data_IF_894992516728
#
_entry.id   IF_894992516728
#
_cell.length_a   1.000
_cell.length_b   1.000
_cell.length_c   1.000
_cell.angle_alpha   90.00
_cell.angle_beta   90.00
_cell.angle_gamma   90.00
#
_symmetry.space_group_name_H-M   'P 1'
#
loop_
_entity.id
_entity.type
_entity.pdbx_description
1 polymer ?
#
# COMPACT_ATOMS: atom_id res chain seq x y z
N UNK A 1 2.29 21.74 4.92
CA UNK A 1 1.63 21.79 6.42
C UNK A 1 1.56 22.92 7.40
N UNK A 2 2.87 23.02 8.28
CA UNK A 2 3.44 24.47 8.62
C UNK A 2 3.03 25.65 7.73
N UNK A 3 2.62 25.81 6.48
CA UNK A 3 2.58 27.04 5.77
C UNK A 3 1.12 27.28 5.58
N UNK A 4 -0.03 25.68 5.94
CA UNK A 4 -1.00 25.88 5.65
C UNK A 4 -1.50 26.55 7.37
N UNK A 5 -0.65 26.03 8.39
CA UNK A 5 -1.06 26.26 9.66
C UNK A 5 -0.57 28.00 9.90
N UNK A 6 0.12 28.71 9.43
CA UNK A 6 0.55 29.89 9.25
C UNK A 6 -0.31 31.12 8.57
N UNK A 7 -1.39 30.20 7.61
CA UNK A 7 -2.66 31.21 7.52
C UNK A 7 -3.77 31.54 8.43
N UNK A 8 -3.78 30.46 9.11
CA UNK A 8 -5.05 30.34 10.47
C UNK A 8 -4.10 31.59 11.21
N UNK A 9 -2.86 31.41 11.62
CA UNK A 9 -1.77 32.36 12.45
C UNK A 9 -1.15 33.20 11.31
N UNK A 10 -2.09 34.40 11.12
CA UNK A 10 -0.74 35.31 10.03
C UNK A 10 0.59 35.86 10.71
N UNK A 11 1.16 36.08 10.15
CA UNK A 11 2.09 36.81 10.90
C UNK A 11 1.94 38.36 11.30
N UNK A 12 2.93 39.30 12.05
CA UNK A 12 2.47 40.38 11.98
C UNK A 12 3.61 41.28 11.05
N UNK A 13 2.98 42.37 10.58
CA UNK A 13 3.32 43.21 9.90
C UNK A 13 4.76 43.48 9.50
N UNK A 14 5.46 43.51 8.61
CA UNK A 14 6.68 43.33 8.23
C UNK A 14 7.68 42.76 8.97
N UNK A 15 7.49 41.37 9.52
CA UNK A 15 7.80 40.25 9.97
C UNK A 15 8.53 39.23 9.33
N UNK A 16 9.86 38.74 8.89
CA UNK A 16 10.10 37.32 8.06
C UNK A 16 10.17 36.35 9.44
N UNK A 17 10.62 36.35 10.19
CA UNK A 17 10.14 35.55 11.52
C UNK A 17 9.52 36.45 12.97
N UNK A 18 8.94 35.22 13.22
CA UNK A 18 7.68 35.81 14.44
C UNK A 18 7.52 34.22 15.86
N UNK A 19 7.65 35.12 16.91
CA UNK A 19 7.12 33.63 18.07
C UNK A 19 5.88 33.81 18.63
N UNK A 20 5.34 32.80 18.31
CA UNK A 20 3.88 33.08 18.73
C UNK A 20 4.20 32.54 20.35
N UNK A 21 3.57 32.99 21.22
CA UNK A 21 3.54 32.43 22.64
C UNK A 21 2.20 32.63 23.31
N UNK A 22 1.25 31.21 23.39
CA UNK A 22 -0.01 31.26 23.85
C UNK A 22 -0.90 32.48 22.89
N UNK A 23 -0.92 32.64 21.72
CA UNK A 23 -1.50 33.24 20.89
C UNK A 23 -1.36 34.58 20.77
N UNK A 24 -0.08 35.35 21.26
CA UNK A 24 -0.08 36.25 21.44
C UNK A 24 1.76 36.67 20.44
N UNK A 25 1.15 37.16 19.14
CA UNK A 25 2.86 36.80 18.30
C UNK A 25 3.82 38.15 19.14
N UNK A 26 5.11 37.87 18.82
CA UNK A 26 6.43 38.95 18.60
C UNK A 26 7.24 38.98 17.19
N UNK A 27 7.76 40.23 16.83
CA UNK A 27 8.22 40.04 15.96
C UNK A 27 10.04 40.51 16.92
N UNK A 28 10.34 40.79 17.95
CA UNK A 28 11.39 41.19 18.64
C UNK A 28 11.85 40.28 19.89
N UNK A 29 12.65 39.49 19.53
CA UNK A 29 13.29 38.81 20.76
C UNK A 29 13.60 38.90 22.28
N UNK A 30 13.53 40.96 22.60
CA UNK A 30 13.47 41.58 23.88
C UNK A 30 11.85 41.40 24.21
N UNK A 31 11.20 41.44 23.44
CA UNK A 31 9.36 41.25 24.19
C UNK A 31 9.13 39.91 24.25
N UNK A 32 9.79 38.65 24.07
CA UNK A 32 9.13 37.45 24.60
C UNK A 32 9.09 37.35 25.99
N UNK A 33 10.46 37.79 27.33
CA UNK A 33 10.02 37.76 28.06
C UNK A 33 8.93 38.27 28.75
N UNK A 34 8.38 39.25 28.13
CA UNK A 34 6.82 39.85 28.62
C UNK A 34 5.62 38.98 28.38
N UNK A 35 5.68 38.55 26.86
CA UNK A 35 4.97 37.14 26.81
C UNK A 35 5.02 36.19 27.65
N UNK A 36 6.08 35.48 28.05
CA UNK A 36 6.31 34.32 28.84
C UNK A 36 5.19 34.74 29.71
N UNK A 37 5.89 36.12 30.70
CA UNK A 37 4.73 36.30 31.75
C UNK A 37 3.81 35.95 32.10
N UNK A 38 2.97 36.97 31.26
CA UNK A 38 1.19 36.89 30.26
C UNK A 38 1.10 35.55 29.69
N UNK A 39 1.31 34.90 29.91
CA UNK A 39 1.24 33.00 29.31
C UNK A 39 0.46 32.62 30.22
N UNK A 40 0.79 32.12 31.22
CA UNK A 40 -0.08 31.06 32.16
C UNK A 40 -1.78 31.82 32.13
N UNK A 41 -2.55 32.94 31.77
CA UNK A 41 -3.36 33.77 31.56
C UNK A 41 -4.19 33.39 30.58
N UNK A 42 -3.56 32.37 29.29
CA UNK A 42 -4.11 32.06 28.10
C UNK A 42 -3.97 30.85 27.89
N UNK A 43 -4.75 30.45 26.94
CA UNK A 43 -4.88 28.96 26.80
C UNK A 43 -3.59 28.13 26.18
N UNK A 44 -3.11 27.49 26.54
CA UNK A 44 -2.14 26.70 26.22
C UNK A 44 -2.30 26.43 24.55
N UNK A 45 -0.97 26.49 23.58
CA UNK A 45 -1.42 26.32 22.24
C UNK A 45 -1.76 24.74 21.77
N UNK A 46 -2.29 23.96 20.79
CA UNK A 46 -2.04 22.64 20.49
C UNK A 46 -0.66 22.33 20.06
N UNK A 47 0.21 21.44 19.92
CA UNK A 47 1.33 20.83 19.94
C UNK A 47 0.99 19.60 18.80
N UNK A 48 1.34 19.61 17.40
CA UNK A 48 0.82 18.98 16.87
C UNK A 48 1.93 17.67 16.70
N UNK A 49 1.68 16.28 16.24
CA UNK A 49 2.47 15.31 16.45
C UNK A 49 3.64 15.31 15.73
N UNK A 50 4.02 15.94 14.43
CA UNK A 50 4.47 16.57 13.94
C UNK A 50 5.40 17.43 13.97
N UNK A 51 5.42 18.18 15.26
CA UNK A 51 6.17 19.79 15.63
C UNK A 51 7.26 18.95 16.27
N UNK A 52 8.42 19.53 15.49
CA UNK A 52 9.60 19.67 16.29
C UNK A 52 9.63 20.60 17.56
N UNK A 53 9.72 19.43 18.67
CA UNK A 53 9.70 20.08 19.96
C UNK A 53 11.54 20.20 20.74
N UNK A 54 11.70 21.20 20.77
CA UNK A 54 13.53 21.23 21.39
C UNK A 54 13.22 19.94 23.14
N UNK A 55 14.28 19.70 23.12
CA UNK A 55 14.34 18.69 24.41
C UNK A 55 14.38 19.66 25.50
N UNK A 56 14.17 19.47 26.57
CA UNK A 56 13.50 20.46 27.35
C UNK A 56 13.21 19.64 28.73
N UNK A 57 13.68 19.75 29.76
CA UNK A 57 13.33 19.40 31.04
C UNK A 57 12.24 19.29 32.10
N UNK A 58 10.85 20.46 31.47
CA UNK A 58 9.93 20.45 32.02
C UNK A 58 9.10 20.39 31.42
N UNK A 59 7.74 19.04 31.29
CA UNK A 59 6.79 19.43 30.07
C UNK A 59 5.52 20.23 30.61
N UNK A 60 5.77 21.20 31.92
CA UNK A 60 4.84 22.03 32.04
C UNK A 60 5.14 23.57 32.00
N UNK A 61 5.94 23.54 31.28
CA UNK A 61 6.23 25.55 31.16
C UNK A 61 5.29 25.84 30.27
N UNK A 62 5.59 27.22 30.00
CA UNK A 62 4.88 28.14 28.71
C UNK A 62 5.21 27.57 27.48
N UNK A 63 4.65 27.26 26.39
CA UNK A 63 4.84 26.99 25.04
C UNK A 63 5.20 27.95 24.30
N UNK A 64 6.33 28.06 23.56
CA UNK A 64 6.87 29.06 22.67
C UNK A 64 7.20 28.75 21.24
N UNK A 65 6.55 29.03 20.41
CA UNK A 65 6.40 28.24 19.09
C UNK A 65 7.49 29.79 18.11
N UNK A 66 8.46 29.32 17.19
CA UNK A 66 8.89 30.37 16.44
C UNK A 66 8.46 29.18 15.33
N UNK A 67 8.10 30.59 14.41
CA UNK A 67 7.39 30.40 13.05
C UNK A 67 8.95 31.12 12.16
N UNK A 68 9.87 30.76 11.73
CA UNK A 68 11.05 30.92 10.69
C UNK A 68 11.27 30.33 9.39
N UNK A 69 12.28 31.13 8.76
CA UNK A 69 12.69 30.32 7.80
C UNK A 69 14.09 29.96 8.26
N UNK A 70 13.98 28.77 7.96
CA UNK A 70 15.66 27.99 8.51
C UNK A 70 16.62 28.80 7.60
N UNK A 71 17.96 29.09 7.85
CA UNK A 71 19.17 30.08 7.53
C UNK A 71 18.89 31.26 7.46
N UNK A 72 17.97 31.63 7.56
CA UNK A 72 17.83 33.42 7.81
C UNK A 72 18.82 33.75 9.26
N UNK A 73 19.00 34.98 8.81
CA UNK A 73 19.90 35.34 10.10
C UNK A 73 18.77 36.00 11.28
N UNK A 74 17.76 36.27 10.76
CA UNK A 74 16.62 36.49 12.01
C UNK A 74 16.25 34.90 12.61
N UNK A 75 15.99 33.76 12.03
CA UNK A 75 16.16 32.75 13.04
C UNK A 75 17.22 32.60 13.18
N UNK A 76 18.49 32.64 13.20
CA UNK A 76 19.56 32.48 14.22
C UNK A 76 19.66 33.46 15.44
N UNK A 77 18.96 34.61 15.18
CA UNK A 77 18.89 35.38 16.55
C UNK A 77 17.87 35.26 17.39
N UNK A 78 16.59 34.43 17.18
CA UNK A 78 15.55 33.62 17.61
C UNK A 78 15.57 32.50 17.94
N UNK A 79 16.13 31.56 17.53
CA UNK A 79 16.74 30.26 17.57
C UNK A 79 17.48 30.12 19.12
N UNK A 80 18.87 31.10 18.81
CA UNK A 80 19.75 31.29 19.53
C UNK A 80 18.92 31.32 21.12
N UNK A 81 18.15 32.50 21.30
CA UNK A 81 17.60 33.15 22.18
C UNK A 81 16.80 32.25 23.28
N UNK A 82 15.59 31.46 22.51
CA UNK A 82 14.52 30.05 22.65
C UNK A 82 15.01 29.11 23.13
N UNK A 83 16.48 28.76 22.38
CA UNK A 83 17.13 27.76 22.83
C UNK A 83 17.79 27.47 23.93
N UNK A 84 18.61 29.38 24.75
CA UNK A 84 18.95 28.95 25.91
C UNK A 84 18.00 29.05 27.09
N UNK A 85 16.89 29.24 26.84
CA UNK A 85 15.79 29.47 27.66
C UNK A 85 15.12 28.36 27.52
N UNK A 86 15.28 27.15 26.63
CA UNK A 86 14.49 26.08 26.91
C UNK A 86 15.45 25.04 27.32
N UNK A 87 16.73 25.50 27.28
CA UNK A 87 17.95 24.68 28.39
C UNK A 87 17.80 24.90 29.76
N UNK A 88 17.11 26.25 29.98
CA UNK A 88 17.00 26.62 31.47
C UNK A 88 15.33 25.79 31.89
N UNK A 89 14.89 25.29 31.10
CA UNK A 89 13.77 25.05 31.66
C UNK A 89 12.55 26.02 31.51
N UNK A 90 12.54 27.02 31.15
CA UNK A 90 11.89 27.54 31.33
C UNK A 90 10.34 28.11 30.04
N UNK A 91 11.26 27.46 28.96
CA UNK A 91 9.88 27.18 28.29
C UNK A 91 9.69 25.91 27.24
N UNK A 92 9.06 25.58 26.49
CA UNK A 92 8.98 24.34 25.56
C UNK A 92 8.78 25.22 24.56
N UNK A 93 10.22 24.95 23.68
CA UNK A 93 10.11 25.54 22.46
C UNK A 93 9.99 24.71 21.16
N UNK A 94 9.08 24.98 20.43
CA UNK A 94 8.79 24.29 19.28
C UNK A 94 9.07 25.56 17.83
N UNK A 95 9.73 24.78 16.85
CA UNK A 95 9.97 25.28 15.76
C UNK A 95 9.18 24.97 14.31
N UNK A 96 8.26 25.58 13.85
CA UNK A 96 7.35 25.58 12.57
C UNK A 96 8.20 26.11 11.84
N UNK A 97 8.25 25.68 10.64
CA UNK A 97 9.18 25.98 9.82
C UNK A 97 8.13 27.06 8.67
N UNK A 98 8.59 28.33 8.29
CA UNK A 98 7.48 29.49 7.89
C UNK A 98 8.53 29.68 7.09
N UNK A 99 7.94 30.57 5.62
CA UNK A 99 8.70 31.14 4.60
C UNK A 99 7.58 32.60 4.42
N UNK A 100 7.90 33.73 4.56
CA UNK A 100 6.40 34.82 3.84
C UNK A 100 6.10 34.72 2.72
N UNK A 101 7.40 35.03 1.61
CA UNK A 101 7.09 34.75 0.33
C UNK A 101 7.62 33.04 -0.54
N UNK A 102 6.63 31.95 -0.40
CA UNK A 102 6.91 30.93 -1.06
C UNK A 102 7.54 31.20 -2.51
N UNK A 103 8.59 30.83 -3.08
CA UNK A 103 8.91 30.94 -4.57
C UNK A 103 7.60 30.09 -5.30
N UNK A 104 6.71 30.36 -6.51
CA UNK A 104 5.80 30.21 -7.45
C UNK A 104 5.97 28.57 -8.05
N UNK A 105 7.58 28.11 -8.08
CA UNK A 105 8.20 26.65 -8.79
C UNK A 105 6.50 25.57 -7.98
N UNK A 106 6.34 24.78 -8.80
CA UNK A 106 5.55 23.68 -8.04
C UNK A 106 6.70 22.83 -8.55
N UNK A 107 6.23 21.79 -7.22
CA UNK A 107 6.87 20.68 -7.12
C UNK A 107 7.02 19.47 -8.12
N UNK A 108 7.79 18.86 -8.77
CA UNK A 108 7.23 17.40 -9.48
C UNK A 108 7.17 16.41 -8.78
N UNK A 109 6.54 15.74 -8.54
CA UNK A 109 6.02 14.60 -7.75
C UNK A 109 6.34 13.55 -8.75
N UNK A 110 7.27 12.53 -7.62
CA UNK A 110 7.87 11.10 -8.27
C UNK A 110 6.89 10.19 -7.52
N UNK A 111 7.17 8.47 -8.29
CA UNK A 111 6.81 7.39 -7.54
C UNK A 111 5.26 7.65 -7.89
N UNK A 112 5.22 7.78 -8.86
CA UNK A 112 3.82 7.13 -10.14
C UNK A 112 4.40 6.15 -10.98
N UNK A 113 3.65 5.41 -11.47
CA UNK A 113 4.07 4.79 -12.67
C UNK A 113 3.76 5.32 -13.98
N UNK A 114 3.42 4.97 -15.24
CA UNK A 114 3.07 5.64 -16.73
C UNK A 114 2.67 4.39 -16.98
N UNK A 115 1.33 3.99 -17.83
CA UNK A 115 1.33 2.87 -18.35
C UNK A 115 0.19 3.49 -19.49
N UNK A 116 0.85 2.60 -20.80
CA UNK A 116 0.29 2.59 -22.34
C UNK A 116 -0.48 1.45 -22.28
N UNK A 117 -1.89 1.40 -22.14
CA UNK A 117 -2.86 0.29 -22.35
C UNK A 117 -2.94 0.15 -23.65
N UNK A 118 -2.96 -0.78 -24.28
CA UNK A 118 -3.49 -1.33 -25.46
C UNK A 118 -5.13 -1.50 -25.70
N UNK A 119 -5.38 -0.43 -26.20
CA UNK A 119 -7.25 -0.50 -26.37
C UNK A 119 -7.75 -1.44 -27.25
N UNK A 120 -6.88 -1.82 -27.96
CA UNK A 120 -7.64 -2.83 -29.19
C UNK A 120 -6.84 -4.07 -29.41
N UNK A 121 -7.20 -5.06 -28.34
CA UNK A 121 -6.72 -6.51 -27.92
C UNK A 121 -7.66 -7.59 -28.37
N UNK A 122 -8.63 -7.32 -29.31
CA UNK A 122 -9.90 -8.03 -29.07
C UNK A 122 -10.04 -8.70 -30.79
N UNK A 123 -9.32 -8.43 -31.93
CA UNK A 123 -9.29 -8.52 -32.92
C UNK A 123 -8.62 -10.19 -33.08
N UNK A 124 -7.72 -10.92 -32.48
CA UNK A 124 -6.88 -12.10 -32.61
C UNK A 124 -6.75 -13.18 -31.89
N UNK A 125 -7.49 -13.22 -31.04
CA UNK A 125 -7.66 -14.61 -30.70
C UNK A 125 -8.52 -15.31 -31.76
N UNK A 126 -8.20 -16.21 -32.67
CA UNK A 126 -8.28 -17.13 -33.54
C UNK A 126 -9.48 -18.12 -32.50
N UNK A 127 -10.58 -18.19 -32.99
CA UNK A 127 -11.25 -19.19 -32.71
C UNK A 127 -11.00 -20.87 -32.84
N UNK A 128 -10.49 -21.58 -31.70
CA UNK A 128 -10.32 -22.64 -31.17
C UNK A 128 -11.64 -24.27 -31.79
N UNK A 129 -11.74 -24.09 -32.89
CA UNK A 129 -12.25 -24.99 -33.20
C UNK A 129 -11.78 -26.36 -34.06
N UNK A 130 -11.36 -27.44 -33.35
CA UNK A 130 -10.85 -28.81 -33.94
C UNK A 130 -9.20 -28.28 -34.38
N UNK A 131 -8.23 -29.06 -33.85
CA UNK A 131 -7.59 -30.17 -34.18
C UNK A 131 -6.69 -31.16 -33.24
N UNK A 132 -7.67 -31.72 -33.48
CA UNK A 132 -6.98 -33.12 -32.08
C UNK A 132 -5.33 -33.47 -32.80
N UNK A 133 -4.75 -34.30 -32.03
CA UNK A 133 -3.38 -34.47 -31.80
C UNK A 133 -3.21 -35.94 -32.51
N UNK A 134 -3.00 -35.61 -33.86
CA UNK A 134 -2.09 -36.86 -34.61
C UNK A 134 -0.89 -36.43 -34.81
N UNK A 135 -0.22 -37.85 -34.06
CA UNK A 135 1.58 -37.77 -34.07
C UNK A 135 1.90 -37.50 -35.54
N UNK A 136 2.86 -36.53 -35.30
CA UNK A 136 3.40 -36.53 -37.43
C UNK A 136 4.66 -35.71 -36.75
N UNK A 137 5.66 -35.53 -35.75
CA UNK A 137 7.22 -35.34 -36.49
C UNK A 137 7.25 -34.92 -37.04
N UNK A 138 7.51 -33.63 -37.33
CA UNK A 138 7.78 -32.28 -38.45
C UNK A 138 8.27 -32.91 -39.66
N UNK A 139 8.06 -33.41 -40.00
CA UNK A 139 8.62 -33.34 -41.70
C UNK A 139 9.23 -32.10 -42.08
N UNK A 140 10.76 -31.94 -42.48
CA UNK A 140 11.04 -30.71 -42.88
C UNK A 140 10.13 -30.03 -44.02
N UNK A 141 8.96 -29.31 -43.74
CA UNK A 141 7.91 -28.76 -44.96
C UNK A 141 9.09 -28.06 -46.14
N UNK A 142 9.19 -28.34 -47.57
CA UNK A 142 9.68 -27.75 -48.17
C UNK A 142 9.37 -26.39 -48.72
N UNK A 143 10.07 -25.39 -48.55
CA UNK A 143 10.03 -24.17 -49.52
C UNK A 143 8.81 -22.76 -49.36
N UNK A 144 8.57 -22.52 -48.44
CA UNK A 144 8.38 -20.97 -48.18
C UNK A 144 9.64 -20.44 -47.13
N UNK A 145 10.44 -19.75 -48.01
CA UNK A 145 10.99 -18.67 -46.99
C UNK A 145 10.71 -17.51 -46.47
N UNK A 146 10.90 -17.57 -44.84
CA UNK A 146 10.39 -16.39 -44.21
C UNK A 146 10.96 -14.88 -45.05
N UNK A 147 9.99 -13.87 -45.33
CA UNK A 147 10.41 -12.73 -45.62
C UNK A 147 10.54 -11.99 -44.92
N UNK A 148 11.17 -11.43 -44.08
CA UNK A 148 11.46 -10.36 -42.94
C UNK A 148 11.84 -9.33 -43.39
N UNK A 149 10.97 -8.48 -43.06
CA UNK A 149 10.31 -6.96 -43.60
C UNK A 149 11.28 -6.43 -45.09
N UNK A 150 10.50 -7.87 -46.01
CA UNK A 150 11.20 -7.38 -47.50
C UNK A 150 12.39 -8.02 -47.63
N UNK A 151 13.17 -8.55 -47.12
CA UNK A 151 14.10 -9.13 -47.07
C UNK A 151 14.31 -10.98 -47.82
N UNK A 152 14.95 -11.26 -48.61
CA UNK A 152 15.05 -12.84 -48.78
C UNK A 152 16.47 -12.85 -48.15
N UNK A 153 16.72 -13.33 -46.85
CA UNK A 153 17.64 -13.46 -46.19
C UNK A 153 18.23 -14.92 -46.77
N UNK A 154 17.90 -15.69 -47.08
CA UNK A 154 17.98 -17.22 -47.96
C UNK A 154 18.76 -17.01 -49.62
N UNK A 155 18.42 -16.25 -50.05
CA UNK A 155 18.93 -15.35 -51.16
C UNK A 155 20.09 -14.68 -50.64
N UNK A 156 20.22 -13.30 -50.12
CA UNK A 156 21.22 -12.60 -49.38
C UNK A 156 22.36 -13.75 -48.93
N UNK A 157 22.26 -14.51 -48.39
CA UNK A 157 23.01 -15.82 -48.17
C UNK A 157 23.76 -16.04 -48.75
N UNK A 158 22.94 -16.43 -49.97
CA UNK A 158 23.74 -17.34 -51.51
C UNK A 158 24.53 -16.75 -51.95
N UNK A 159 24.23 -15.20 -52.19
CA UNK A 159 24.95 -14.18 -52.86
C UNK A 159 25.73 -13.17 -51.94
N UNK A 160 26.19 -13.64 -51.16
CA UNK A 160 26.80 -12.52 -49.89
C UNK A 160 27.44 -13.90 -49.13
N UNK A 161 28.25 -15.05 -49.13
CA UNK A 161 28.35 -15.91 -48.48
C UNK A 161 29.82 -15.78 -47.71
N UNK A 162 30.27 -14.02 -48.13
CA UNK A 162 31.85 -13.85 -47.03
C UNK A 162 30.75 -12.62 -45.79
N UNK A 163 29.81 -12.89 -45.97
CA UNK A 163 28.65 -11.89 -45.42
C UNK A 163 27.82 -12.17 -44.14
N UNK A 164 27.88 -14.05 -44.33
CA UNK A 164 26.52 -15.13 -43.49
C UNK A 164 26.65 -14.62 -42.38
N UNK A 165 27.52 -14.81 -41.53
CA UNK A 165 27.04 -14.25 -40.11
C UNK A 165 26.79 -13.05 -39.88
N UNK A 166 27.40 -12.10 -40.43
CA UNK A 166 26.50 -10.30 -40.39
C UNK A 166 25.31 -10.07 -41.09
N UNK A 167 24.88 -11.03 -41.89
CA UNK A 167 23.38 -11.00 -42.51
C UNK A 167 22.68 -11.99 -41.23
N UNK A 168 23.09 -12.79 -40.43
CA UNK A 168 22.86 -13.44 -39.57
C UNK A 168 22.21 -12.64 -38.55
N UNK A 169 23.04 -11.76 -38.02
CA UNK A 169 23.16 -10.76 -36.88
C UNK A 169 21.95 -9.91 -37.15
N UNK A 170 22.27 -9.57 -38.78
CA UNK A 170 21.40 -8.35 -39.57
C UNK A 170 19.60 -8.84 -39.05
N UNK A 171 19.51 -10.12 -40.00
CA UNK A 171 18.30 -10.48 -39.79
C UNK A 171 17.65 -10.62 -38.38
N UNK A 172 18.47 -11.23 -37.36
CA UNK A 172 18.19 -11.11 -36.18
C UNK A 172 17.75 -9.96 -35.63
N UNK A 173 18.39 -8.52 -35.93
CA UNK A 173 18.16 -7.41 -35.24
C UNK A 173 16.91 -6.94 -35.77
N UNK A 174 16.62 -7.04 -36.87
CA UNK A 174 15.54 -6.60 -37.66
C UNK A 174 14.24 -7.18 -37.02
N UNK A 175 13.99 -8.67 -37.05
CA UNK A 175 13.27 -9.50 -36.02
C UNK A 175 12.75 -9.41 -34.52
N UNK A 176 13.92 -8.89 -34.28
CA UNK A 176 14.30 -7.88 -32.51
C UNK A 176 13.31 -6.64 -32.72
N UNK A 177 14.11 -5.94 -33.80
CA UNK A 177 13.32 -4.46 -34.18
C UNK A 177 11.80 -4.01 -34.74
N UNK A 178 11.35 -5.26 -35.42
CA UNK A 178 9.98 -5.08 -35.61
C UNK A 178 9.12 -4.84 -34.78
N UNK A 179 8.24 -3.68 -34.43
CA UNK A 179 7.93 -3.17 -33.46
C UNK A 179 5.98 -3.64 -33.93
N UNK A 180 5.91 -4.37 -34.76
CA UNK A 180 4.68 -5.33 -34.65
C UNK A 180 4.14 -6.08 -33.90
N UNK A 181 2.99 -5.29 -33.06
CA UNK A 181 2.32 -6.43 -32.13
C UNK A 181 1.46 -7.56 -32.91
N UNK A 182 2.08 -8.19 -33.78
CA UNK A 182 1.61 -9.88 -34.20
C UNK A 182 0.71 -10.50 -33.05
N UNK A 183 -0.38 -11.03 -33.65
CA UNK A 183 -1.07 -11.64 -32.60
C UNK A 183 -0.34 -13.35 -31.95
N UNK A 184 -0.56 -13.78 -31.16
CA UNK A 184 0.34 -14.52 -30.64
C UNK A 184 -1.11 -15.77 -30.77
N UNK A 185 -0.26 -17.34 -31.05
CA UNK A 185 -1.45 -18.56 -30.81
C UNK A 185 -1.56 -18.53 -29.28
N UNK A 186 -3.09 -19.12 -29.06
CA UNK A 186 -3.60 -19.62 -28.03
C UNK A 186 -2.43 -20.58 -27.31
N UNK A 187 -1.95 -21.77 -27.78
CA UNK A 187 -0.40 -22.46 -27.17
C UNK A 187 0.55 -21.61 -26.28
N UNK A 188 0.65 -20.93 -27.57
CA UNK A 188 2.19 -20.20 -27.61
C UNK A 188 2.05 -19.14 -25.83
N UNK A 189 0.75 -18.81 -26.05
CA UNK A 189 0.92 -18.19 -24.44
C UNK A 189 1.00 -18.91 -23.07
N UNK A 190 0.65 -20.38 -22.91
CA UNK A 190 1.05 -20.92 -21.68
C UNK A 190 2.35 -20.80 -21.41
N UNK A 191 3.50 -21.45 -22.39
CA UNK A 191 4.78 -21.37 -21.91
C UNK A 191 5.26 -20.32 -21.98
N UNK A 192 4.84 -19.07 -22.39
CA UNK A 192 5.43 -17.82 -22.80
C UNK A 192 6.04 -17.40 -21.32
N UNK A 193 5.35 -17.32 -20.32
CA UNK A 193 6.24 -17.28 -18.51
C UNK A 193 7.35 -17.72 -18.36
N UNK A 194 7.06 -19.04 -18.66
CA UNK A 194 8.69 -20.32 -18.47
C UNK A 194 9.70 -19.97 -19.51
N UNK A 195 9.44 -19.24 -20.53
CA UNK A 195 10.29 -19.03 -21.55
C UNK A 195 10.90 -17.78 -21.31
N UNK A 196 9.92 -16.45 -21.15
CA UNK A 196 10.24 -15.65 -20.32
C UNK A 196 11.50 -15.77 -19.38
N UNK A 197 10.85 -16.69 -18.10
CA UNK A 197 12.00 -16.99 -16.78
C UNK A 197 13.24 -17.83 -17.65
N UNK A 198 13.39 -18.52 -18.40
CA UNK A 198 14.59 -19.33 -19.05
C UNK A 198 15.19 -17.81 -19.30
N UNK A 199 14.90 -17.55 -20.77
CA UNK A 199 15.29 -16.23 -21.19
C UNK A 199 16.33 -15.47 -19.99
N UNK A 200 15.95 -14.89 -18.68
CA UNK A 200 16.25 -14.13 -17.66
C UNK A 200 17.56 -15.25 -17.04
N UNK A 201 17.54 -16.28 -16.88
CA UNK A 201 18.07 -17.25 -16.07
C UNK A 201 19.43 -17.48 -16.56
N UNK A 202 18.88 -17.60 -18.53
CA UNK A 202 19.95 -17.82 -19.16
C UNK A 202 21.27 -16.90 -19.08
N UNK A 203 20.61 -15.88 -19.00
CA UNK A 203 21.40 -14.13 -18.95
C UNK A 203 22.20 -14.24 -17.88
N UNK A 204 23.62 -13.52 -17.83
CA UNK A 204 24.94 -13.21 -16.66
C UNK A 204 24.39 -12.95 -15.74
N UNK A 205 24.77 -12.78 -14.73
CA UNK A 205 23.89 -12.51 -13.40
C UNK A 205 23.78 -11.12 -13.38
N UNK A 206 24.85 -10.43 -13.74
CA UNK A 206 25.04 -9.18 -14.00
C UNK A 206 23.72 -8.34 -14.80
N UNK A 207 23.44 -8.92 -15.81
CA UNK A 207 22.14 -8.42 -16.66
C UNK A 207 21.05 -8.94 -16.40
N UNK A 208 20.83 -9.87 -16.20
CA UNK A 208 19.38 -11.21 -15.55
C UNK A 208 18.43 -9.66 -14.94
N UNK A 209 18.90 -8.85 -14.17
CA UNK A 209 17.66 -7.66 -13.92
C UNK A 209 17.47 -6.80 -14.64
N UNK A 210 18.55 -6.10 -15.02
CA UNK A 210 18.14 -5.34 -16.56
C UNK A 210 17.25 -6.08 -17.95
N UNK A 211 17.66 -7.42 -17.73
CA UNK A 211 16.80 -7.41 -18.74
C UNK A 211 15.09 -8.40 -18.25
N UNK A 212 15.37 -8.82 -17.05
CA UNK A 212 13.80 -8.66 -15.88
C UNK A 212 12.90 -7.09 -16.27
N UNK A 213 13.43 -6.11 -15.83
CA UNK A 213 13.41 -4.91 -16.03
C UNK A 213 12.81 -4.22 -17.68
N UNK A 214 13.74 -5.06 -18.60
CA UNK A 214 13.33 -4.62 -20.21
C UNK A 214 12.22 -5.59 -20.61
N UNK A 215 11.81 -6.79 -20.16
CA UNK A 215 11.33 -7.80 -20.24
C UNK A 215 9.65 -7.14 -19.96
N UNK A 216 9.68 -6.58 -18.53
CA UNK A 216 8.42 -6.04 -17.47
C UNK A 216 8.13 -5.03 -18.02
N UNK A 217 9.08 -4.20 -18.76
CA UNK A 217 8.36 -2.75 -19.39
C UNK A 217 7.96 -2.41 -20.49
N UNK A 218 8.36 -3.40 -21.48
CA UNK A 218 8.22 -3.76 -23.05
C UNK A 218 7.58 -5.18 -23.69
N UNK A 219 6.66 -5.61 -22.48
CA UNK A 219 6.52 -7.18 -22.67
C UNK A 219 5.71 -7.03 -23.98
N UNK A 220 4.46 -6.58 -24.56
CA UNK A 220 3.88 -6.96 -25.54
C UNK A 220 4.48 -6.85 -26.47
N UNK A 221 5.19 -6.13 -26.74
CA UNK A 221 6.76 -5.69 -28.04
C UNK A 221 7.59 -6.71 -27.79
N UNK A 222 8.21 -7.54 -26.89
CA UNK A 222 8.74 -8.88 -26.71
C UNK A 222 8.18 -9.93 -26.75
N UNK A 223 7.09 -10.38 -26.47
CA UNK A 223 6.27 -11.01 -26.33
C UNK A 223 6.41 -12.56 -27.35
N UNK A 224 6.50 -11.78 -29.01
CA UNK A 224 6.93 -12.75 -30.05
C UNK A 224 8.72 -13.20 -29.81
N UNK A 225 9.79 -12.66 -29.55
CA UNK A 225 10.84 -12.74 -29.50
C UNK A 225 10.92 -14.02 -28.20
N UNK A 226 10.44 -13.97 -27.66
CA UNK A 226 9.85 -15.24 -26.36
C UNK A 226 9.41 -16.31 -26.82
N UNK A 227 8.85 -16.47 -27.38
CA UNK A 227 8.52 -17.74 -28.18
C UNK A 227 9.37 -18.54 -28.52
N UNK A 228 10.43 -18.16 -29.32
CA UNK A 228 11.30 -18.61 -30.20
C UNK A 228 12.40 -19.37 -28.78
N UNK A 229 12.49 -18.48 -27.70
CA UNK A 229 13.15 -18.90 -26.65
C UNK A 229 13.57 -21.00 -26.40
N UNK A 230 13.85 -21.92 -26.25
CA UNK A 230 14.29 -23.22 -26.07
C UNK A 230 13.61 -23.03 -24.64
N UNK A 231 12.66 -23.88 -24.40
CA UNK A 231 12.35 -24.35 -23.17
C UNK A 231 13.40 -25.06 -21.94
N UNK A 232 13.99 -25.48 -21.17
CA UNK A 232 15.00 -26.20 -20.11
C UNK A 232 13.38 -26.78 -19.13
N UNK A 233 13.94 -28.87 -19.46
CA UNK A 233 12.62 -29.27 -19.01
C UNK A 233 12.58 -28.86 -17.91
N UNK A 234 14.17 -29.26 -17.41
CA UNK A 234 14.69 -29.39 -15.62
C UNK A 234 13.40 -28.55 -14.80
N UNK A 235 13.84 -27.14 -15.43
CA UNK A 235 13.66 -25.76 -15.04
C UNK A 235 12.04 -25.86 -14.87
N UNK A 236 11.30 -26.08 -16.04
CA UNK A 236 9.93 -26.30 -15.78
C UNK A 236 9.54 -27.17 -14.19
N UNK A 237 10.02 -28.27 -14.33
CA UNK A 237 9.43 -29.13 -13.31
C UNK A 237 9.74 -28.59 -11.73
N UNK A 238 11.08 -28.10 -11.71
CA UNK A 238 11.53 -27.24 -10.72
C UNK A 238 10.40 -25.50 -10.23
N UNK A 239 10.02 -25.23 -11.12
CA UNK A 239 9.01 -24.42 -11.10
C UNK A 239 7.36 -24.53 -10.42
N UNK A 240 7.22 -26.11 -11.52
CA UNK A 240 5.65 -26.64 -10.71
C UNK A 240 5.69 -27.09 -9.43
N UNK A 241 6.75 -27.74 -9.28
CA UNK A 241 7.20 -27.78 -7.57
C UNK A 241 6.75 -26.74 -6.64
N UNK A 242 7.66 -25.65 -7.27
CA UNK A 242 8.12 -24.67 -6.07
C UNK A 242 6.43 -24.12 -6.04
N UNK A 243 5.90 -23.94 -7.21
CA UNK A 243 4.67 -23.46 -7.48
C UNK A 243 3.90 -24.48 -6.00
N UNK A 244 3.75 -25.63 -6.41
CA UNK A 244 2.83 -26.14 -5.58
C UNK A 244 3.04 -25.60 -3.89
N UNK A 245 4.61 -26.17 -3.34
CA UNK A 245 5.39 -25.93 -1.72
C UNK A 245 4.85 -24.73 -1.59
N UNK A 246 5.08 -23.47 -2.78
CA UNK A 246 4.16 -22.10 -2.10
C UNK A 246 2.72 -21.87 -2.21
N UNK A 247 1.97 -22.64 -2.53
CA UNK A 247 0.53 -22.58 -2.36
C UNK A 247 0.27 -23.21 -1.16
N UNK A 248 0.70 -24.33 -0.95
CA UNK A 248 0.29 -24.75 0.50
C UNK A 248 1.18 -24.55 1.27
N UNK A 249 1.86 -23.43 1.65
CA UNK A 249 2.64 -22.97 2.55
C UNK A 249 2.54 -21.37 2.82
N UNK A 250 2.14 -20.69 2.45
CA UNK A 250 2.03 -19.64 2.05
C UNK A 250 0.81 -19.41 1.36
N UNK A 251 -0.06 -20.14 0.72
CA UNK A 251 -1.25 -19.60 0.08
C UNK A 251 -0.96 -19.02 -1.27
N UNK A 252 0.14 -18.75 -1.83
CA UNK A 252 0.46 -18.20 -2.87
C UNK A 252 0.10 -18.88 -4.31
N UNK A 253 -0.67 -18.37 -4.92
CA UNK A 253 -1.22 -19.34 -5.82
C UNK A 253 -0.41 -18.68 -7.30
N UNK A 254 -0.33 -19.11 -8.74
CA UNK A 254 0.22 -18.95 -10.22
C UNK A 254 -0.50 -17.52 -10.35
N UNK A 255 0.25 -16.68 -10.72
CA UNK A 255 -0.09 -15.37 -11.31
C UNK A 255 -0.14 -14.15 -9.92
N UNK A 256 0.03 -14.88 -8.34
CA UNK A 256 0.07 -13.68 -7.32
C UNK A 256 1.43 -12.96 -7.48
N UNK A 257 1.82 -12.09 -6.64
CA UNK A 257 2.97 -11.45 -6.53
C UNK A 257 3.11 -11.01 -4.85
N UNK A 258 3.75 -11.68 -3.71
CA UNK A 258 4.27 -11.31 -2.49
C UNK A 258 5.70 -11.04 -2.49
N UNK A 259 5.44 -9.49 -1.90
CA UNK A 259 6.83 -9.31 -1.24
C UNK A 259 7.11 -9.59 0.20
N UNK A 260 8.35 -9.83 0.62
CA UNK A 260 8.75 -9.90 1.75
C UNK A 260 9.86 -10.01 1.94
N UNK A 261 9.47 -8.62 3.04
CA UNK A 261 11.50 -8.19 3.60
C UNK A 261 11.63 -8.75 4.79
N UNK A 262 12.92 -9.58 5.25
CA UNK A 262 13.09 -10.31 6.60
C UNK A 262 11.62 -11.12 7.21
N UNK A 263 10.98 -11.66 6.17
CA UNK A 263 9.99 -12.57 6.44
C UNK A 263 8.56 -11.93 7.04
N UNK A 264 8.40 -10.57 6.89
CA UNK A 264 7.80 -9.81 6.76
C UNK A 264 7.03 -9.82 5.61
N UNK A 265 5.28 -9.82 5.59
CA UNK A 265 4.74 -9.70 4.84
C UNK A 265 4.57 -8.46 3.92
N UNK A 266 4.72 -8.13 3.04
CA UNK A 266 4.34 -6.45 2.59
C UNK A 266 3.16 -6.92 1.73
N UNK A 267 2.03 -6.46 2.36
CA UNK A 267 1.03 -6.22 1.54
C UNK A 267 1.07 -4.75 0.37
N UNK A 268 0.83 -5.55 -1.01
CA UNK A 268 1.48 -4.49 -1.80
C UNK A 268 -0.06 -3.47 -2.19
N UNK A 269 -1.62 -3.73 -1.39
CA UNK A 269 -2.33 -3.24 -2.27
C UNK A 269 -2.65 -2.17 -0.50
N UNK A 270 -1.93 -2.28 0.75
CA UNK A 270 -2.49 -1.46 1.96
C UNK A 270 -1.04 -0.44 1.50
N UNK A 271 -0.41 -0.74 1.39
CA UNK A 271 0.95 0.49 1.41
C UNK A 271 0.79 1.54 0.33
N UNK A 272 0.14 1.96 -0.02
CA UNK A 272 -0.69 2.71 -0.41
C UNK A 272 -1.12 4.08 0.04
N UNK A 273 -0.48 5.02 1.03
CA UNK A 273 -1.28 5.58 1.95
C UNK A 273 -1.97 7.06 1.36
N UNK A 274 -1.73 6.82 0.38
CA UNK A 274 -2.42 8.35 -0.60
C UNK A 274 -4.08 7.50 -1.01
N UNK A 275 -3.85 6.10 -1.23
CA UNK A 275 -5.57 5.63 -1.30
C UNK A 275 -6.57 6.59 -0.51
N UNK A 276 -6.17 6.29 0.99
CA UNK A 276 -7.11 6.97 1.82
C UNK A 276 -8.26 8.49 1.83
N UNK A 277 -7.34 8.80 1.09
CA UNK A 277 -8.29 10.08 0.74
C UNK A 277 -8.17 11.03 -1.18
N UNK A 278 -8.38 10.00 -1.53
CA UNK A 278 -8.88 9.48 -3.11
C UNK A 278 -9.98 8.61 -3.15
N UNK A 279 -10.37 8.13 -2.02
CA UNK A 279 -11.78 7.26 -1.60
C UNK A 279 -13.67 8.74 -1.52
N UNK A 280 -13.21 9.18 -1.27
CA UNK A 280 -13.81 10.88 -1.26
C UNK A 280 -14.02 11.16 -2.31
N UNK A 281 -13.49 10.91 -3.58
CA UNK A 281 -13.91 11.56 -5.09
C UNK A 281 -14.55 10.39 -5.71
N UNK A 282 -14.35 9.31 -5.60
CA UNK A 282 -14.79 8.36 -6.05
C UNK A 282 -16.20 7.33 -5.61
N UNK A 283 -17.00 8.36 -5.84
CA UNK A 283 -18.37 8.28 -5.09
C UNK A 283 -19.44 8.32 -6.53
N UNK A 284 -19.21 7.99 -7.63
CA UNK A 284 -20.22 8.41 -8.79
C UNK A 284 -19.61 6.85 -9.95
N UNK A 285 -18.77 6.18 -9.39
CA UNK A 285 -18.78 5.05 -11.05
C UNK A 285 -18.73 3.53 -10.19
N UNK A 286 -20.03 3.40 -9.35
CA UNK A 286 -20.24 2.33 -9.26
C UNK A 286 -21.82 1.67 -10.22
N UNK A 287 -21.52 1.14 -11.46
CA UNK A 287 -22.23 0.29 -12.18
C UNK A 287 -21.32 -0.34 -13.17
N UNK A 288 -21.58 -1.68 -13.27
CA UNK A 288 -20.36 -2.59 -13.77
C UNK A 288 -19.60 -3.49 -12.96
N UNK A 289 -20.03 -4.31 -11.96
CA UNK A 289 -19.99 -5.59 -11.83
C UNK A 289 -20.92 -6.90 -12.48
N UNK A 290 -20.74 -7.19 -13.28
CA UNK A 290 -21.27 -8.70 -13.72
C UNK A 290 -20.76 -8.85 -14.95
N UNK A 291 -19.73 -9.68 -15.37
CA UNK A 291 -18.52 -10.51 -15.76
C UNK A 291 -17.57 -11.31 -15.52
N UNK A 292 -17.70 -12.11 -14.59
CA UNK A 292 -16.91 -13.20 -14.32
C UNK A 292 -16.79 -14.08 -15.58
N UNK A 293 -15.51 -13.75 -16.40
CA UNK A 293 -14.88 -14.41 -17.57
C UNK A 293 -13.75 -15.31 -17.13
N UNK A 294 -14.06 -16.13 -17.16
CA UNK A 294 -12.52 -17.54 -17.30
C UNK A 294 -11.61 -16.88 -18.47
N UNK A 295 -10.48 -16.25 -17.75
CA UNK A 295 -9.65 -15.74 -19.25
C UNK A 295 -8.10 -15.78 -18.23
N UNK A 296 -7.49 -16.09 -18.66
CA UNK A 296 -5.57 -16.76 -17.87
C UNK A 296 -5.58 -15.27 -17.21
N UNK A 297 -5.25 -15.22 -15.96
CA UNK A 297 -4.90 -14.15 -15.33
C UNK A 297 -2.92 -13.66 -15.48
N UNK A 298 -3.02 -13.15 -16.52
CA UNK A 298 -1.80 -12.27 -16.50
C UNK A 298 -2.13 -11.07 -15.94
N UNK A 299 -2.26 -11.31 -14.42
CA UNK A 299 -2.29 -10.02 -14.16
C UNK A 299 -0.82 -9.46 -14.05
N UNK A 300 -0.45 -8.51 -14.93
CA UNK A 300 0.11 -7.46 -14.59
C UNK A 300 0.26 -7.07 -13.21
N UNK A 301 0.97 -7.78 -12.23
CA UNK A 301 1.26 -7.05 -11.02
C UNK A 301 1.84 -5.49 -10.73
N UNK A 302 0.75 -4.91 -10.74
CA UNK A 302 0.13 -3.57 -10.43
C UNK A 302 0.51 -3.36 -9.03
N UNK A 303 2.40 -3.14 -8.78
CA UNK A 303 2.84 -2.96 -7.74
C UNK A 303 2.76 -0.89 -7.68
N UNK A 304 1.24 -0.99 -7.30
CA UNK A 304 1.34 0.58 -6.75
C UNK A 304 2.06 0.79 -5.12
N UNK A 305 3.17 -0.15 -4.90
CA UNK A 305 4.06 0.44 -3.91
C UNK A 305 4.10 1.80 -4.10
N UNK A 306 3.14 2.90 -3.08
CA UNK A 306 3.96 3.95 -2.67
C UNK A 306 5.44 4.46 -2.26
N UNK A 307 6.61 4.32 -2.86
CA UNK A 307 7.65 4.65 -2.84
C UNK A 307 7.89 4.84 -1.02
N UNK A 308 7.72 6.13 -0.70
CA UNK A 308 7.74 6.07 1.08
C UNK A 308 6.92 5.54 1.62
N UNK A 309 6.31 4.67 2.16
CA UNK A 309 5.36 3.28 2.59
C UNK A 309 6.37 2.14 2.68
N UNK A 310 7.22 2.01 1.08
CA UNK A 310 8.23 1.08 1.83
C UNK A 310 9.55 1.68 1.93
N UNK A 311 9.83 2.65 2.44
CA UNK A 311 11.32 3.16 2.83
C UNK A 311 11.12 3.09 4.11
N UNK A 312 9.66 3.78 5.01
CA UNK A 312 9.47 4.06 5.74
C UNK A 312 9.55 2.84 6.72
N UNK A 313 8.76 1.40 5.89
CA UNK A 313 8.86 0.17 6.22
C UNK A 313 10.78 -0.43 6.96
N UNK A 314 11.48 0.06 5.52
CA UNK A 314 12.87 -0.36 5.47
C UNK A 314 13.57 0.50 6.81
N UNK A 315 13.32 1.84 7.09
CA UNK A 315 13.74 2.67 8.18
C UNK A 315 13.06 2.18 9.87
N UNK A 316 12.30 1.46 10.03
CA UNK A 316 11.72 1.12 10.92
C UNK A 316 12.03 -0.62 11.05
N UNK A 317 12.07 -1.35 10.45
CA UNK A 317 13.81 -2.24 10.27
C UNK A 317 14.60 -2.04 10.41
N UNK A 318 15.60 -1.30 9.90
CA UNK A 318 16.62 -0.47 10.11
C UNK A 318 16.56 -0.15 11.84
N UNK A 319 15.85 0.66 12.42
CA UNK A 319 16.04 0.86 13.72
C UNK A 319 15.52 -0.55 14.53
N UNK A 320 15.35 -1.18 14.11
CA UNK A 320 14.83 -2.23 15.03
C UNK A 320 16.02 -3.48 14.82
N UNK A 321 16.52 -3.12 13.96
CA UNK A 321 17.86 -4.08 13.28
C UNK A 321 18.99 -3.27 14.11
N UNK A 322 19.11 -2.04 14.49
CA UNK A 322 20.12 -1.42 15.32
C UNK A 322 19.55 -1.58 16.52
N UNK A 323 18.78 -1.63 17.13
CA UNK A 323 18.16 -2.22 18.44
C UNK A 323 18.20 -3.30 18.66
N UNK A 324 18.13 -4.09 18.18
CA UNK A 324 18.65 -5.72 18.58
C UNK A 324 20.17 -6.08 18.75
N UNK A 325 21.07 -5.41 17.74
CA UNK A 325 22.30 -5.26 17.52
C UNK A 325 23.07 -4.72 19.03
N UNK A 326 21.97 -3.41 19.38
CA UNK A 326 22.58 -2.52 20.53
C UNK A 326 22.42 -3.38 21.73
N UNK A 327 21.44 -4.48 21.77
CA UNK A 327 21.72 -6.02 22.48
C UNK A 327 22.77 -6.78 22.52
N UNK A 328 23.01 -6.71 21.76
CA UNK A 328 24.70 -7.71 21.38
C UNK A 328 23.87 -8.94 20.65
N UNK A 329 22.85 -8.56 20.15
CA UNK A 329 22.43 -10.33 19.03
C UNK A 329 23.07 -9.83 18.06
N UNK A 330 24.08 -10.82 17.82
CA UNK A 330 24.90 -10.65 16.37
C UNK A 330 24.07 -11.34 15.37
N UNK A 331 24.29 -10.73 14.05
CA UNK A 331 23.83 -11.42 12.73
C UNK A 331 23.40 -12.58 12.75
N UNK A 332 24.12 -13.76 12.98
CA UNK A 332 23.92 -15.31 13.08
C UNK A 332 22.54 -15.96 13.45
N UNK A 333 22.35 -14.63 15.02
CA UNK A 333 20.94 -15.12 15.10
C UNK A 333 19.96 -14.55 14.74
N UNK A 334 20.03 -13.53 14.44
CA UNK A 334 19.17 -12.40 13.64
C UNK A 334 18.18 -12.85 12.09
N UNK A 335 18.44 -13.51 11.96
CA UNK A 335 18.09 -14.32 10.66
C UNK A 335 17.00 -15.40 11.40
N UNK A 336 16.73 -16.03 12.59
CA UNK A 336 16.38 -17.02 13.43
C UNK A 336 15.00 -16.09 14.13
N UNK A 337 15.73 -14.47 14.59
CA UNK A 337 14.47 -14.20 15.19
C UNK A 337 13.46 -13.02 14.28
N UNK A 338 14.26 -12.51 13.10
CA UNK A 338 13.29 -12.00 12.39
C UNK A 338 12.05 -13.30 11.67
N UNK A 339 12.28 -14.04 11.92
CA UNK A 339 11.51 -15.41 11.17
C UNK A 339 10.20 -15.61 12.58
N UNK A 340 10.36 -14.84 13.63
CA UNK A 340 9.49 -15.27 14.87
C UNK A 340 8.67 -14.49 14.48
N UNK A 341 7.40 -14.79 13.92
CA UNK A 341 6.11 -14.27 13.69
C UNK A 341 5.65 -14.03 14.84
N UNK A 342 5.76 -12.97 15.50
CA UNK A 342 4.94 -11.95 16.59
C UNK A 342 3.76 -11.36 15.94
N UNK A 343 2.53 -12.24 15.90
CA UNK A 343 1.61 -11.88 15.74
C UNK A 343 1.14 -11.35 16.51
N UNK A 344 0.61 -9.53 15.97
CA UNK A 344 0.02 -8.54 17.03
C UNK A 344 -1.18 -9.75 17.26
N UNK A 345 -1.25 -9.80 18.42
CA UNK A 345 -2.44 -10.13 19.27
C UNK A 345 -3.49 -9.10 18.65
N UNK A 346 -4.51 -9.18 17.93
CA UNK A 346 -5.89 -8.72 17.65
C UNK A 346 -6.73 -8.98 18.71
N UNK A 347 -5.89 -8.94 20.26
CA UNK A 347 -7.23 -9.15 21.28
C UNK A 347 -8.30 -8.76 21.32
N UNK A 348 -8.83 -9.38 20.41
CA UNK A 348 -10.68 -8.91 21.44
C UNK A 348 -10.85 -9.82 22.07
N UNK A 349 -10.62 -8.81 23.24
CA UNK A 349 -10.23 -8.61 24.84
C UNK A 349 -11.91 -8.85 25.08
N UNK A 350 -12.23 -9.81 25.90
CA UNK A 350 -13.29 -9.92 26.14
C UNK A 350 -13.64 -9.05 27.76
N UNK A 351 -14.58 -8.07 27.85
CA UNK A 351 -14.77 -7.67 28.72
C UNK A 351 -15.86 -8.07 29.84
N UNK A 352 -15.62 -8.48 31.50
CA UNK A 352 -16.69 -8.95 31.83
C UNK A 352 -18.00 -8.28 32.83
N UNK A 353 -19.22 -8.05 31.74
CA UNK A 353 -20.00 -7.30 31.70
C UNK A 353 -21.23 -7.36 33.31
N UNK A 354 -20.65 -8.62 34.11
CA UNK A 354 -21.48 -8.72 35.12
C UNK A 354 -21.25 -7.86 36.59
N UNK A 355 -22.46 -7.16 36.24
CA UNK A 355 -22.39 -6.12 37.54
C UNK A 355 -23.74 -5.54 38.38
N UNK A 356 -23.93 -5.06 39.20
CA UNK A 356 -25.34 -4.92 40.11
C UNK A 356 -25.93 -3.82 39.23
N UNK A 357 -24.63 -3.03 39.11
CA UNK A 357 -25.23 -1.67 38.53
C UNK A 357 -25.70 -1.76 37.50
N UNK A 358 -25.75 -2.18 36.32
CA UNK A 358 -26.60 -2.46 34.92
C UNK A 358 -28.29 -2.72 35.46
N UNK A 359 -28.57 -2.00 34.83
CA UNK A 359 -30.24 -1.54 34.98
C UNK A 359 -30.63 -2.50 33.11
N UNK A 360 -31.30 -3.42 33.38
CA UNK A 360 -31.56 -3.91 32.14
C UNK A 360 -33.05 -3.19 31.40
N UNK A 361 -33.00 -3.38 30.10
CA UNK A 361 -34.55 -2.32 29.27
C UNK A 361 -35.17 -3.39 28.95
N UNK A 362 -34.49 -4.78 28.50
CA UNK A 362 -35.85 -5.79 28.28
C UNK A 362 -34.92 -7.46 28.71
N UNK A 363 -35.92 -7.97 28.32
CA UNK A 363 -34.98 -9.90 29.37
C UNK A 363 -35.69 -10.73 27.92
N UNK A 364 -35.03 -11.02 26.91
CA UNK A 364 -35.55 -11.88 25.83
C UNK A 364 -35.56 -13.52 26.55
N UNK A 365 -35.32 -13.81 27.78
CA UNK A 365 -36.02 -14.86 27.85
C UNK A 365 -37.37 -15.04 28.47
N UNK A 366 -37.90 -13.98 29.47
CA UNK A 366 -38.69 -13.95 30.20
C UNK A 366 -40.13 -13.27 29.60
N UNK A 367 -39.51 -12.00 28.97
CA UNK A 367 -40.88 -11.08 28.53
C UNK A 367 -42.05 -11.72 27.43
N UNK A 368 -43.03 -11.02 27.62
CA UNK A 368 -43.74 -11.85 26.55
C UNK A 368 -43.79 -11.62 25.03
N UNK A 369 -43.04 -10.38 24.70
CA UNK A 369 -43.06 -9.64 23.77
C UNK A 369 -42.31 -10.90 22.53
N UNK A 370 -41.04 -11.67 23.19
CA UNK A 370 -40.39 -12.71 22.43
C UNK A 370 -40.86 -13.95 22.43
N UNK A 371 -42.18 -14.55 23.49
CA UNK A 371 -43.02 -15.89 23.72
C UNK A 371 -42.85 -16.34 21.99
N UNK A 372 -43.08 -15.56 21.21
CA UNK A 372 -43.57 -16.18 19.68
C UNK A 372 -42.04 -16.61 19.32
N UNK A 373 -40.65 -16.60 19.93
CA UNK A 373 -39.62 -17.12 18.91
C UNK A 373 -39.03 -18.70 19.84
N UNK A 374 -38.08 -19.15 18.94
CA UNK A 374 -37.84 -21.06 19.57
C UNK A 374 -36.71 -20.80 20.41
N UNK A 375 -36.78 -21.48 21.37
CA UNK A 375 -36.16 -21.78 22.50
C UNK A 375 -34.67 -22.46 22.47
N UNK A 376 -34.53 -22.87 21.35
CA UNK A 376 -34.44 -23.94 21.10
C UNK A 376 -32.51 -23.95 20.17
N UNK A 377 -31.65 -23.93 21.07
CA UNK A 377 -30.30 -23.41 20.44
C UNK A 377 -29.69 -24.01 19.02
N UNK A 378 -30.59 -24.98 18.33
CA UNK A 378 -29.79 -25.79 17.34
C UNK A 378 -30.40 -25.06 16.55
N UNK A 379 -31.22 -24.15 16.52
CA UNK A 379 -31.91 -22.88 15.34
C UNK A 379 -30.56 -22.23 14.88
N UNK A 380 -29.55 -22.10 15.46
CA UNK A 380 -28.04 -21.94 15.23
C UNK A 380 -27.33 -22.50 14.13
N UNK A 381 -27.55 -23.88 14.04
CA UNK A 381 -26.90 -24.55 13.19
C UNK A 381 -27.79 -24.83 11.81
N UNK A 382 -29.22 -24.06 11.56
CA UNK A 382 -29.58 -24.35 10.72
C UNK A 382 -28.97 -23.51 9.42
N UNK A 383 -29.04 -23.41 8.07
CA UNK A 383 -28.55 -22.60 7.57
C UNK A 383 -28.88 -21.55 6.92
N UNK A 384 -28.16 -20.13 7.01
CA UNK A 384 -29.15 -19.02 7.06
C UNK A 384 -28.66 -17.96 6.07
N UNK A 385 -29.06 -17.29 5.19
CA UNK A 385 -28.36 -15.66 4.76
C UNK A 385 -27.20 -15.27 5.43
N UNK A 386 -25.68 -14.93 5.14
CA UNK A 386 -24.80 -14.38 5.86
C UNK A 386 -25.87 -12.65 6.44
N UNK A 387 -25.40 -12.79 7.52
CA UNK A 387 -25.66 -11.06 8.10
C UNK A 387 -26.51 -11.11 8.56
N UNK A 388 -27.32 -11.91 8.50
CA UNK A 388 -28.76 -12.02 9.20
C UNK A 388 -29.05 -12.89 10.72
N UNK A 389 -29.20 -11.93 11.56
CA UNK A 389 -29.06 -12.71 13.39
C UNK A 389 -30.96 -13.32 13.30
N UNK A 390 -30.59 -14.68 13.96
CA UNK A 390 -31.50 -15.57 14.35
C UNK A 390 -32.11 -14.82 15.56
N UNK A 391 -33.45 -14.64 15.59
CA UNK A 391 -34.69 -14.60 16.83
C UNK A 391 -34.43 -15.94 17.39
N UNK A 392 -33.84 -15.45 18.91
CA UNK A 392 -34.10 -17.32 19.81
C UNK A 392 -34.29 -16.72 21.06
N UNK A 393 -35.09 -17.35 21.83
CA UNK A 393 -35.50 -17.21 22.83
C UNK A 393 -34.30 -17.08 24.09
N UNK A 394 -32.99 -17.13 24.09
CA UNK A 394 -32.11 -17.54 24.77
C UNK A 394 -31.05 -16.07 25.19
N UNK A 395 -31.05 -15.43 25.78
CA UNK A 395 -29.70 -14.56 26.02
C UNK A 395 -27.98 -14.94 25.73
N UNK A 396 -28.20 -14.51 24.72
CA UNK A 396 -26.46 -14.52 23.90
C UNK A 396 -26.00 -13.40 23.65
N UNK A 397 -26.38 -12.28 23.06
CA UNK A 397 -25.78 -10.98 22.97
C UNK A 397 -26.61 -9.67 23.70
N UNK A 398 -25.52 -9.22 24.42
CA UNK A 398 -26.02 -8.09 25.40
C UNK A 398 -25.18 -7.09 24.63
N UNK A 399 -25.59 -5.73 25.17
CA UNK A 399 -25.62 -4.67 24.90
C UNK A 399 -25.49 -3.79 26.19
N UNK A 400 -24.27 -3.18 26.54
CA UNK A 400 -24.31 -2.24 27.80
C UNK A 400 -23.89 -0.79 27.56
N UNK A 401 -24.80 -0.14 27.36
CA UNK A 401 -24.63 1.51 27.34
C UNK A 401 -24.49 2.34 28.45
N UNK A 402 -22.88 3.23 28.45
CA UNK A 402 -22.95 3.61 29.64
C UNK A 402 -23.07 5.17 29.12
N UNK A 403 -24.34 5.43 29.45
CA UNK A 403 -24.56 6.70 29.28
C UNK A 403 -24.81 7.94 30.74
N UNK A 404 -23.66 8.77 30.21
CA UNK A 404 -23.95 10.12 31.06
C UNK A 404 -24.95 11.20 30.75
N UNK A 405 -26.01 11.53 31.91
CA UNK A 405 -27.41 12.25 30.96
C UNK A 405 -26.81 13.81 31.05
N UNK A 406 -25.53 14.50 31.37
CA UNK A 406 -25.30 15.48 31.02
C UNK A 406 -24.94 16.12 29.11
N UNK A 407 -24.26 14.64 28.69
CA UNK A 407 -23.74 15.25 27.78
C UNK A 407 -24.75 14.84 25.98
N UNK A 408 -24.51 16.25 25.40
CA UNK A 408 -25.75 16.12 24.49
C UNK A 408 -26.03 14.83 23.40
N UNK A 409 -24.93 14.23 23.37
CA UNK A 409 -24.76 12.92 22.80
C UNK A 409 -25.30 11.49 23.05
N UNK A 410 -25.82 12.10 24.69
CA UNK A 410 -26.43 11.04 25.11
C UNK A 410 -27.93 10.31 24.57
N UNK A 411 -28.49 11.35 24.25
CA UNK A 411 -29.78 10.88 23.23
C UNK A 411 -29.77 10.47 22.27
N UNK A 412 -28.65 9.79 21.27
CA UNK A 412 -28.62 9.68 20.22
C UNK A 412 -28.36 7.91 20.84
N UNK A 413 -27.61 7.99 21.64
CA UNK A 413 -27.46 6.39 22.29
C UNK A 413 -28.95 5.69 22.78
N UNK A 414 -29.35 6.38 23.71
CA UNK A 414 -30.89 6.20 24.10
C UNK A 414 -31.91 6.25 22.54
N UNK A 415 -31.92 7.07 21.53
CA UNK A 415 -32.87 6.72 20.30
C UNK A 415 -32.51 5.37 20.14
N UNK A 416 -31.06 5.27 19.75
CA UNK A 416 -30.47 4.01 19.00
C UNK A 416 -31.13 2.65 19.54
N UNK A 417 -30.97 2.28 21.15
CA UNK A 417 -31.70 1.62 21.89
C UNK A 417 -33.39 1.58 21.87
N UNK A 418 -33.63 2.59 21.43
CA UNK A 418 -35.08 2.34 21.58
C UNK A 418 -35.78 1.99 20.39
N UNK A 419 -34.49 2.00 19.19
CA UNK A 419 -34.83 1.47 17.90
C UNK A 419 -34.50 0.05 17.86
N UNK A 420 -33.67 -0.04 18.41
CA UNK A 420 -33.36 -1.98 18.94
C UNK A 420 -34.79 -2.52 19.88
N UNK A 421 -34.92 -2.11 20.23
CA UNK A 421 -36.02 -2.37 21.34
C UNK A 421 -37.25 -2.72 20.87
N UNK A 422 -38.15 -1.36 19.79
CA UNK A 422 -38.72 -1.25 18.67
C UNK A 422 -39.06 -2.66 17.51
N UNK A 423 -37.79 -3.05 16.99
CA UNK A 423 -37.57 -3.76 16.23
C UNK A 423 -37.65 -5.45 16.80
N UNK A 424 -37.33 -5.61 17.76
CA UNK A 424 -37.49 -7.02 18.21
C UNK A 424 -35.96 -7.65 18.17
N UNK A 425 -34.98 -6.64 18.42
CA UNK A 425 -33.86 -7.26 17.13
C UNK A 425 -33.28 -8.08 18.81
N UNK A 426 -32.68 -9.42 18.39
CA UNK A 426 -32.39 -11.04 19.34
C UNK A 426 -31.01 -9.88 19.75
N UNK A 427 -31.02 -8.81 21.02
CA UNK A 427 -30.32 -8.03 21.67
C UNK A 427 -30.66 -7.84 22.59
N UNK A 428 -30.14 -7.83 24.24
CA UNK A 428 -30.64 -7.75 25.53
C UNK A 428 -29.71 -6.28 25.90
#
# INVERSE_FOLDING_TARGET
MFQQISVDEPPPEGCSAFVAVHGMHTCKPSQIKKLLKEAPERPRPYIYKTDHTFPTLTKTAPVAILYAEVGTKDFAKFHKTLTEKAETGEIIYVLRHYIQHPDERKMLLSGYGVELAIKSTEYKAMDDTQVDANNSSPKPDNGIAEEVQGFYFDKLMQMYPDLKENLGEFRKHLIESTNEMVPLKVWELQDLSFQAASKIISTPVYEALKVLRDMSQNFPIKARSLTRVALNQEMKKEIEVNQKHLSETFGIHPGDASLYINGLHIDLDVHNSFRRNLLIWTGNIMSWYFFKCYIISITFIKIHTTHFCFLETIKTEGKTLNGLSALGINNQDLSKYLRIQVHSSDENYALDIRHSSITWINDIETDHMYSRWPSSVQELLRPAFPGVIRPIRRNFFNLVLFVDPVQENAADYVKLAELFYRHNVPLR
#
